data_IF_089220046795
#
_entry.id   IF_089220046795
#
_cell.length_a   1.000
_cell.length_b   1.000
_cell.length_c   1.000
_cell.angle_alpha   90.00
_cell.angle_beta   90.00
_cell.angle_gamma   90.00
#
_symmetry.space_group_name_H-M   'P 1'
#
loop_
_entity.id
_entity.type
_entity.pdbx_description
1 polymer ?
#
# COMPACT_ATOMS: atom_id res chain seq x y z
N UNK A 1 -2.05 -29.29 11.18
CA UNK A 1 -2.56 -28.25 12.17
C UNK A 1 -3.49 -27.85 11.57
N UNK A 2 -4.88 -27.18 12.44
CA UNK A 2 -5.74 -26.51 11.87
C UNK A 2 -5.55 -24.69 12.31
N UNK A 3 -5.10 -23.89 11.68
CA UNK A 3 -5.40 -22.54 11.87
C UNK A 3 -6.31 -22.13 13.07
N UNK A 4 -5.82 -21.26 13.68
CA UNK A 4 -6.45 -20.23 15.03
C UNK A 4 -6.41 -19.29 14.55
N UNK A 5 -7.95 -18.75 14.48
CA UNK A 5 -7.59 -17.30 13.74
C UNK A 5 -8.02 -16.61 15.04
N UNK A 6 -8.06 -15.03 15.17
CA UNK A 6 -8.65 -14.31 16.58
C UNK A 6 -8.48 -13.47 15.55
N UNK A 7 -10.32 -12.43 15.81
CA UNK A 7 -9.86 -10.89 15.47
C UNK A 7 -9.18 -9.92 15.56
N UNK A 8 -8.82 -9.27 14.85
CA UNK A 8 -7.66 -7.77 14.98
C UNK A 8 -8.44 -7.47 16.16
N UNK A 9 -9.77 -6.92 16.87
CA UNK A 9 -9.94 -6.47 18.03
C UNK A 9 -9.51 -6.96 19.42
N UNK A 10 -9.34 -8.48 19.47
CA UNK A 10 -8.95 -9.59 20.32
C UNK A 10 -7.15 -9.75 20.26
N UNK A 11 -6.32 -8.75 19.58
CA UNK A 11 -5.32 -8.17 19.68
C UNK A 11 -4.59 -8.01 20.05
N UNK A 12 -5.53 -6.51 20.91
CA UNK A 12 -5.14 -5.41 21.20
C UNK A 12 -4.21 -4.53 21.18
N UNK A 13 -3.17 -4.90 19.61
CA UNK A 13 -2.47 -4.51 19.05
C UNK A 13 -2.65 -2.95 18.42
N UNK A 14 -3.97 -2.73 17.84
CA UNK A 14 -4.68 -1.72 17.10
C UNK A 14 -5.52 -0.63 17.75
N UNK A 15 -5.38 0.79 17.46
CA UNK A 15 -6.09 1.39 17.35
C UNK A 15 -7.68 1.55 17.30
N UNK A 16 -8.05 2.23 17.97
CA UNK A 16 -9.71 2.18 17.80
C UNK A 16 -9.86 2.63 16.34
N UNK A 17 -9.48 3.67 15.48
CA UNK A 17 -9.52 4.19 14.53
C UNK A 17 -9.12 2.70 13.17
N UNK A 18 -7.83 2.46 13.83
CA UNK A 18 -7.52 1.28 12.54
C UNK A 18 -8.47 0.28 12.77
N UNK A 19 -9.36 -0.08 14.05
CA UNK A 19 -10.10 -1.50 13.88
C UNK A 19 -11.48 -0.67 13.51
N UNK A 20 -12.11 0.48 13.32
CA UNK A 20 -13.30 0.77 13.20
C UNK A 20 -13.06 1.33 11.74
N UNK A 21 -11.98 1.40 11.19
CA UNK A 21 -11.84 1.24 9.43
C UNK A 21 -11.81 -0.02 8.82
N UNK A 22 -11.18 -0.78 9.56
CA UNK A 22 -11.17 -2.38 9.20
C UNK A 22 -12.74 -3.04 9.05
N UNK A 23 -13.82 -2.86 10.55
CA UNK A 23 -15.29 -2.64 10.51
C UNK A 23 -16.00 -2.09 9.32
N UNK A 24 -15.73 -0.93 8.66
CA UNK A 24 -16.60 -0.34 8.24
C UNK A 24 -17.56 0.37 8.10
N UNK A 25 -16.82 1.11 9.57
CA UNK A 25 -17.99 2.34 10.36
C UNK A 25 -18.46 3.05 9.82
N UNK A 26 -19.78 3.55 9.75
CA UNK A 26 -20.13 4.39 8.83
C UNK A 26 -19.64 6.07 8.72
N UNK A 27 -19.36 6.22 9.61
CA UNK A 27 -18.75 7.46 10.44
C UNK A 27 -17.53 7.88 10.09
N UNK A 28 -16.32 6.92 9.07
CA UNK A 28 -15.29 7.07 8.13
C UNK A 28 -15.40 6.68 7.24
N UNK A 29 -16.81 6.59 6.66
CA UNK A 29 -16.89 6.16 5.01
C UNK A 29 -16.63 7.68 4.08
N UNK A 30 -16.69 8.84 4.66
CA UNK A 30 -15.92 10.00 4.03
C UNK A 30 -14.68 10.62 3.92
N UNK A 31 -13.86 9.69 4.94
CA UNK A 31 -12.61 10.08 5.43
C UNK A 31 -11.40 9.01 4.53
N UNK A 32 -11.82 8.33 4.12
CA UNK A 32 -11.07 6.98 2.76
C UNK A 32 -11.66 6.83 1.50
N UNK A 33 -10.65 6.40 0.98
CA UNK A 33 -11.34 6.38 -0.51
C UNK A 33 -11.76 5.16 -0.97
N UNK A 34 -10.93 4.18 -0.33
CA UNK A 34 -11.12 2.18 -0.49
C UNK A 34 -11.22 1.43 0.77
N UNK A 35 -12.24 0.56 1.24
CA UNK A 35 -11.50 -0.18 1.81
C UNK A 35 -10.70 -1.23 2.14
N UNK A 36 -10.12 -1.70 2.96
CA UNK A 36 -9.19 -2.19 3.34
C UNK A 36 -9.90 -4.07 3.34
N UNK A 37 -10.20 -4.23 1.79
CA UNK A 37 -10.52 -5.53 1.77
C UNK A 37 -9.92 -6.01 0.00
N UNK A 38 -10.37 -6.93 -0.58
CA UNK A 38 -9.83 -7.45 -1.66
C UNK A 38 -10.84 -6.77 -2.76
N UNK A 39 -12.11 -5.78 -2.62
CA UNK A 39 -12.69 -5.52 -3.58
C UNK A 39 -12.11 -3.92 -3.72
N UNK A 40 -11.87 -3.69 -2.42
CA UNK A 40 -10.93 -2.11 -2.53
C UNK A 40 -9.76 -2.07 -2.79
N UNK A 41 -8.81 -3.18 -2.68
CA UNK A 41 -7.48 -3.45 -3.49
C UNK A 41 -8.08 -3.03 -5.16
N UNK A 42 -8.54 -4.12 -5.28
CA UNK A 42 -8.67 -4.02 -6.69
C UNK A 42 -9.67 -2.58 -7.61
N UNK A 43 -10.51 -2.11 -6.92
CA UNK A 43 -10.48 -1.14 -6.95
C UNK A 43 -9.74 0.03 -6.97
N UNK A 44 -9.16 -0.03 -6.24
CA UNK A 44 -7.58 1.51 -5.67
C UNK A 44 -7.15 1.03 -7.01
N UNK A 45 -6.56 -0.03 -7.73
CA UNK A 45 -5.32 -0.87 -8.50
C UNK A 45 -6.08 -0.18 -10.02
N UNK A 46 -7.29 -0.30 -10.04
CA UNK A 46 -7.83 -0.18 -11.49
C UNK A 46 -7.67 1.48 -11.91
N UNK A 47 -8.21 2.29 -10.38
CA UNK A 47 -8.38 3.85 -10.59
C UNK A 47 -7.03 4.37 -10.68
N UNK A 48 -6.07 3.56 -10.42
CA UNK A 48 -4.27 3.87 -10.08
C UNK A 48 -3.98 4.33 -11.57
N UNK A 49 -4.24 5.16 -12.43
CA UNK A 49 -3.87 6.09 -13.68
C UNK A 49 -2.77 6.74 -13.26
N UNK A 50 -1.38 6.53 -13.58
CA UNK A 50 -0.28 7.26 -13.23
C UNK A 50 -0.34 8.35 -14.48
N UNK A 51 -0.48 9.27 -14.59
CA UNK A 51 0.00 10.40 -15.47
C UNK A 51 1.05 11.18 -15.41
N UNK A 52 2.33 10.57 -14.53
CA UNK A 52 3.43 10.71 -15.21
C UNK A 52 4.34 10.26 -16.09
N UNK A 53 5.61 11.22 -16.34
CA UNK A 53 6.98 10.28 -17.31
C UNK A 53 7.38 9.47 -16.27
N UNK A 54 7.18 8.12 -16.71
CA UNK A 54 7.17 6.97 -16.10
C UNK A 54 9.05 6.83 -16.07
N UNK A 55 9.58 7.30 -17.74
CA UNK A 55 11.17 7.28 -18.06
C UNK A 55 12.01 7.97 -17.26
N UNK A 56 11.57 9.49 -17.36
CA UNK A 56 11.56 10.72 -16.18
C UNK A 56 12.14 9.83 -14.98
N UNK A 57 10.86 9.16 -13.93
CA UNK A 57 11.24 9.28 -12.92
C UNK A 57 12.09 7.86 -12.78
N UNK A 58 12.12 7.03 -13.54
CA UNK A 58 13.07 5.52 -13.33
C UNK A 58 14.28 6.01 -13.59
N UNK A 59 14.52 7.56 -14.17
CA UNK A 59 16.01 8.00 -14.61
C UNK A 59 16.80 8.75 -13.51
N UNK A 60 15.66 9.49 -12.96
CA UNK A 60 16.01 10.19 -11.89
C UNK A 60 16.47 9.42 -10.35
N UNK A 61 15.45 8.59 -10.38
CA UNK A 61 15.79 7.83 -8.91
C UNK A 61 16.97 6.65 -9.03
N UNK A 62 17.22 6.28 -10.59
CA UNK A 62 18.16 5.63 -10.76
C UNK A 62 19.83 6.73 -10.17
N UNK A 63 19.76 7.46 -10.44
CA UNK A 63 20.84 8.68 -10.53
C UNK A 63 21.14 9.27 -9.08
N UNK A 64 19.87 9.21 -8.54
CA UNK A 64 20.19 9.79 -6.91
C UNK A 64 20.30 8.05 -5.92
N UNK A 65 20.13 7.32 -6.32
CA UNK A 65 20.53 5.91 -5.70
C UNK A 65 22.06 5.54 -5.94
N UNK A 66 22.72 5.97 -6.93
CA UNK A 66 23.65 5.74 -7.30
C UNK A 66 24.96 5.75 -6.00
N UNK A 67 24.80 7.16 -5.29
CA UNK A 67 25.75 7.31 -4.40
C UNK A 67 25.11 6.61 -3.01
N UNK A 68 24.47 6.40 -2.74
CA UNK A 68 23.77 5.00 -1.94
C UNK A 68 24.09 3.81 -1.31
N UNK A 69 24.24 3.15 -0.69
CA UNK A 69 24.23 2.09 -0.07
C UNK A 69 23.12 1.63 -0.16
N UNK A 70 22.82 0.50 -1.22
CA UNK A 70 21.38 0.13 -1.36
C UNK A 70 21.34 -1.68 -1.47
N UNK A 71 20.44 -1.97 -1.48
CA UNK A 71 20.28 -3.25 -1.68
C UNK A 71 19.54 -3.75 -3.68
N UNK A 72 20.47 -4.60 -4.14
CA UNK A 72 19.65 -4.93 -5.18
C UNK A 72 18.36 -4.80 -6.03
N UNK A 73 17.84 -5.20 -4.80
CA UNK A 73 15.90 -5.54 -4.88
C UNK A 73 15.84 -3.63 -5.58
N UNK A 74 16.19 -2.97 -4.38
CA UNK A 74 16.05 -1.39 -4.75
C UNK A 74 16.25 -1.15 -5.92
N UNK A 75 17.11 -1.48 -7.18
CA UNK A 75 17.60 -0.78 -8.21
C UNK A 75 16.70 -1.96 -9.31
N UNK A 76 16.40 -2.81 -8.79
CA UNK A 76 15.56 -3.62 -9.56
C UNK A 76 13.98 -3.52 -9.50
N UNK A 77 13.61 -2.78 -8.67
CA UNK A 77 12.36 -2.39 -8.51
C UNK A 77 12.35 -0.85 -9.29
N UNK A 78 13.17 0.14 -9.30
CA UNK A 78 13.13 0.99 -10.23
C UNK A 78 13.32 1.01 -11.41
N UNK A 79 14.14 -0.59 -11.66
CA UNK A 79 13.84 -0.50 -13.32
C UNK A 79 12.27 -0.97 -13.61
N UNK A 80 11.36 -1.55 -12.71
CA UNK A 80 9.58 -1.89 -12.52
C UNK A 80 9.11 -1.16 -13.14
N UNK A 81 9.44 0.59 -12.80
CA UNK A 81 8.25 1.47 -12.90
C UNK A 81 8.05 2.33 -14.35
N UNK A 82 8.90 1.42 -15.13
CA UNK A 82 8.79 1.73 -16.42
C UNK A 82 8.46 0.85 -17.31
#
# INVERSE_FOLDING_TARGET
MKAKYISYQDTHAFSKLVLDYVNDEPFLKDLYGHRPDINGFRKAINEHNFKGDRQLLSSVLTEQYANCETHDSVLTNIKRLN
#
